data_IF_697148116290
#
_entry.id   IF_697148116290
#
_cell.length_a   1.000
_cell.length_b   1.000
_cell.length_c   1.000
_cell.angle_alpha   90.00
_cell.angle_beta   90.00
_cell.angle_gamma   90.00
#
_symmetry.space_group_name_H-M   'P 1'
#
loop_
_entity.id
_entity.type
_entity.pdbx_description
1 polymer ?
#
# COMPACT_ATOMS: atom_id res chain seq x y z
N UNK A 1 7.72 -11.24 -7.80
CA UNK A 1 6.45 -11.21 -8.75
C UNK A 1 6.48 -11.74 -9.73
N UNK A 2 5.35 -12.84 -9.70
CA UNK A 2 5.01 -13.88 -10.50
C UNK A 2 3.73 -13.47 -11.70
N UNK A 3 3.49 -14.50 -12.41
CA UNK A 3 2.52 -14.75 -13.08
C UNK A 3 0.79 -14.04 -12.42
N UNK A 4 1.27 -14.66 -10.81
CA UNK A 4 -0.22 -14.37 -9.88
C UNK A 4 -0.06 -13.38 -9.48
N UNK A 5 0.98 -12.95 -9.40
CA UNK A 5 0.62 -11.10 -9.02
C UNK A 5 0.31 -10.40 -9.94
N UNK A 6 0.77 -10.05 -11.30
CA UNK A 6 0.36 -9.72 -12.31
C UNK A 6 -0.90 -9.43 -12.36
N UNK A 7 -1.57 -10.99 -12.65
CA UNK A 7 -3.09 -11.05 -12.43
C UNK A 7 -4.04 -10.83 -11.34
N UNK A 8 -3.14 -10.79 -10.14
CA UNK A 8 -3.92 -9.83 -9.34
C UNK A 8 -3.76 -8.56 -9.45
N UNK A 9 -2.70 -7.84 -9.67
CA UNK A 9 -2.60 -6.48 -9.72
C UNK A 9 -3.42 -6.14 -10.87
N UNK A 10 -4.05 -6.80 -12.04
CA UNK A 10 -5.37 -6.15 -12.82
C UNK A 10 -6.57 -6.47 -12.73
N UNK A 11 -6.51 -7.40 -11.13
CA UNK A 11 -8.15 -7.02 -10.60
C UNK A 11 -8.12 -6.23 -9.64
N UNK A 12 -6.95 -5.45 -8.93
CA UNK A 12 -7.10 -4.24 -8.22
C UNK A 12 -7.52 -2.81 -8.84
N UNK A 13 -6.37 -3.44 -10.41
CA UNK A 13 -7.11 -1.97 -11.46
C UNK A 13 -8.59 -1.86 -11.52
N UNK A 14 -9.13 -2.56 -11.71
CA UNK A 14 -10.27 -3.22 -12.44
C UNK A 14 -11.43 -2.50 -11.19
N UNK A 15 -10.83 -2.79 -9.82
CA UNK A 15 -11.57 -2.19 -8.60
C UNK A 15 -11.62 -1.23 -8.23
N UNK A 16 -11.00 0.04 -9.02
CA UNK A 16 -10.75 1.33 -8.87
C UNK A 16 -10.61 1.85 -8.02
N UNK A 17 -9.83 1.37 -7.21
CA UNK A 17 -9.59 1.43 -5.97
C UNK A 17 -9.16 3.42 -5.20
N UNK A 18 -9.19 4.10 -4.26
CA UNK A 18 -7.99 5.11 -4.48
C UNK A 18 -6.90 5.07 -4.26
N UNK A 19 -5.67 5.86 -4.69
CA UNK A 19 -4.47 5.51 -5.00
C UNK A 19 -3.93 5.44 -3.30
N UNK A 20 -3.80 6.21 -2.59
CA UNK A 20 -3.89 6.21 -1.41
C UNK A 20 -4.00 5.14 -0.43
N UNK A 21 -5.52 4.71 -0.89
CA UNK A 21 -6.13 3.63 -0.13
C UNK A 21 -4.64 2.10 -0.54
N UNK A 22 -4.82 1.82 -1.47
CA UNK A 22 -3.43 1.72 -2.26
C UNK A 22 -2.43 1.34 -1.57
N UNK A 23 -1.40 2.17 -1.16
CA UNK A 23 -0.50 2.87 -0.66
C UNK A 23 -0.69 2.34 0.56
N UNK A 24 -2.14 2.56 1.61
CA UNK A 24 -2.31 2.57 2.55
C UNK A 24 -2.08 1.00 3.14
N UNK A 25 -2.66 0.29 2.32
CA UNK A 25 -3.14 -1.78 1.79
C UNK A 25 -1.04 -1.83 2.05
N UNK A 26 -0.84 -1.56 1.15
CA UNK A 26 0.54 -1.96 0.94
C UNK A 26 1.34 -1.75 2.39
N UNK A 27 1.38 -0.57 2.84
CA UNK A 27 1.98 -0.28 4.38
C UNK A 27 1.61 -1.60 5.43
N UNK A 28 0.45 -1.72 5.19
CA UNK A 28 0.01 -3.12 6.06
C UNK A 28 0.53 -4.16 6.26
N UNK A 29 0.18 -4.53 4.53
CA UNK A 29 0.88 -5.58 4.17
C UNK A 29 2.95 -5.87 4.22
N UNK A 30 3.39 -5.14 3.59
CA UNK A 30 4.91 -4.74 3.88
C UNK A 30 5.90 -5.62 4.74
N UNK A 31 6.36 -6.53 4.29
CA UNK A 31 7.36 -6.67 4.99
C UNK A 31 8.52 -5.45 6.09
N UNK A 32 9.08 -5.57 7.01
CA UNK A 32 10.22 -4.52 7.23
C UNK A 32 10.98 -3.58 6.28
N UNK A 33 11.54 -4.32 5.13
CA UNK A 33 12.49 -4.05 4.09
C UNK A 33 11.17 -3.18 3.05
N UNK A 34 10.14 -3.69 2.93
CA UNK A 34 8.93 -3.29 1.59
C UNK A 34 8.28 -1.75 2.54
N UNK A 35 8.29 -2.36 3.72
CA UNK A 35 7.66 -1.28 4.86
C UNK A 35 8.54 0.23 4.26
N UNK A 36 9.86 0.37 5.10
CA UNK A 36 10.81 1.30 4.97
C UNK A 36 10.66 2.25 3.67
N UNK A 37 10.68 1.23 2.66
CA UNK A 37 10.72 1.77 1.32
C UNK A 37 9.22 2.88 1.08
N UNK A 38 8.25 2.17 1.27
CA UNK A 38 6.85 2.47 1.35
C UNK A 38 6.65 4.17 2.51
N UNK A 39 7.16 3.59 3.36
CA UNK A 39 7.60 4.99 4.08
C UNK A 39 8.70 6.34 3.85
N UNK A 40 9.47 5.57 3.26
CA UNK A 40 10.56 6.94 2.36
C UNK A 40 9.94 7.61 1.01
N UNK A 41 8.91 6.99 0.26
CA UNK A 41 8.29 7.62 -1.12
C UNK A 41 7.02 7.67 -0.26
N UNK A 42 6.36 7.43 0.76
CA UNK A 42 4.94 8.38 0.60
C UNK A 42 5.16 8.97 2.16
N UNK A 43 6.26 9.73 2.74
CA UNK A 43 5.84 9.89 4.04
C UNK A 43 4.29 10.52 4.63
N UNK A 44 3.58 11.07 3.94
CA UNK A 44 2.46 11.99 3.99
C UNK A 44 1.49 10.44 4.18
N UNK A 45 1.64 10.13 3.94
CA UNK A 45 0.60 8.63 3.69
C UNK A 45 0.95 8.09 5.17
N UNK A 46 2.06 7.42 5.34
CA UNK A 46 2.28 7.51 6.71
C UNK A 46 1.43 7.93 8.00
N UNK A 47 1.91 9.35 8.08
CA UNK A 47 1.26 10.01 8.67
C UNK A 47 -0.27 9.67 9.04
N UNK A 48 -0.61 10.09 7.92
CA UNK A 48 -2.17 10.10 7.97
C UNK A 48 -2.59 8.38 8.39
N UNK A 49 -2.20 7.31 8.02
CA UNK A 49 -2.17 6.29 8.54
C UNK A 49 -2.24 5.57 9.47
N UNK A 50 -0.87 6.66 10.43
CA UNK A 50 -0.96 6.53 11.76
C UNK A 50 -1.93 7.14 12.58
N UNK A 51 -2.02 7.87 12.17
CA UNK A 51 -3.25 9.16 12.55
C UNK A 51 -4.58 8.47 12.92
N UNK A 52 -4.82 7.64 12.04
CA UNK A 52 -6.03 6.65 11.73
C UNK A 52 -6.19 5.31 12.66
N UNK A 53 -4.64 4.71 12.64
CA UNK A 53 -4.85 3.49 13.22
C UNK A 53 -4.94 3.71 14.77
N UNK A 54 -4.71 5.26 15.07
CA UNK A 54 -4.40 5.34 17.12
C UNK A 54 -5.32 6.28 17.16
N UNK A 55 -6.68 5.90 16.40
CA UNK A 55 -7.91 7.25 16.62
C UNK A 55 -8.66 5.82 16.97
#
# INVERSE_FOLDING_TARGET
MSLYDYRASQRIDGANYPFHALIMAAMRQADTHNSEKLVQAFPEVRTELLARYNA
#
